data_IF_812503837781
#
_entry.id   IF_812503837781
#
_cell.length_a   1.000
_cell.length_b   1.000
_cell.length_c   1.000
_cell.angle_alpha   90.00
_cell.angle_beta   90.00
_cell.angle_gamma   90.00
#
_symmetry.space_group_name_H-M   'P 1'
#
loop_
_entity.id
_entity.type
_entity.pdbx_description
1 polymer ?
#
# COMPACT_ATOMS: atom_id res chain seq x y z
N UNK A 1 -29.38 -6.16 -16.12
CA UNK A 1 -28.72 -6.63 -14.74
C UNK A 1 -27.68 -6.31 -13.65
N UNK A 2 -27.86 -5.72 -13.00
CA UNK A 2 -26.90 -5.13 -12.21
C UNK A 2 -25.99 -6.02 -11.22
N UNK A 3 -25.15 -6.38 -11.45
CA UNK A 3 -23.99 -6.84 -10.92
C UNK A 3 -23.26 -6.15 -9.50
N UNK A 4 -23.91 -5.09 -8.89
CA UNK A 4 -22.95 -4.69 -7.93
C UNK A 4 -23.29 -5.44 -6.89
N UNK A 5 -22.34 -6.15 -6.34
CA UNK A 5 -21.65 -6.55 -5.65
C UNK A 5 -21.41 -5.43 -4.35
N UNK A 6 -22.25 -5.71 -3.77
CA UNK A 6 -22.50 -4.29 -2.27
C UNK A 6 -21.74 -5.14 -0.95
N UNK A 7 -19.82 -5.39 -1.30
CA UNK A 7 -19.45 -5.49 0.06
C UNK A 7 -19.89 -4.74 0.88
N UNK A 8 -20.57 -5.01 1.64
CA UNK A 8 -21.09 -4.18 3.27
C UNK A 8 -19.56 -4.70 4.30
N UNK A 9 -18.70 -3.47 3.83
CA UNK A 9 -17.59 -3.10 5.20
C UNK A 9 -18.12 -3.61 6.38
N UNK A 10 -17.25 -4.02 7.21
CA UNK A 10 -17.23 -3.48 8.73
C UNK A 10 -17.79 -2.09 8.88
N UNK A 11 -18.08 -2.04 9.44
CA UNK A 11 -18.14 -0.35 9.97
C UNK A 11 -16.68 0.07 10.29
N UNK A 12 -16.39 0.99 9.42
CA UNK A 12 -15.15 1.88 9.58
C UNK A 12 -14.98 2.75 10.59
N UNK A 13 -14.28 2.27 11.82
CA UNK A 13 -14.18 3.07 13.02
C UNK A 13 -13.72 4.00 13.59
N UNK A 14 -13.14 4.89 14.39
CA UNK A 14 -12.12 5.71 14.55
C UNK A 14 -13.16 7.30 14.73
N UNK A 15 -12.18 8.03 14.86
CA UNK A 15 -12.62 9.40 14.09
C UNK A 15 -11.96 10.11 13.31
N UNK A 16 -13.27 10.88 12.18
CA UNK A 16 -12.73 11.03 10.83
C UNK A 16 -12.14 10.50 9.86
N UNK A 17 -12.76 8.92 9.34
CA UNK A 17 -12.36 8.09 8.37
C UNK A 17 -12.57 9.00 7.27
N UNK A 18 -11.91 8.76 6.08
CA UNK A 18 -12.14 9.87 4.65
C UNK A 18 -13.29 9.21 3.91
N UNK A 19 -14.33 10.51 3.87
CA UNK A 19 -14.99 10.35 3.40
C UNK A 19 -15.86 9.61 2.21
N UNK A 20 -14.47 9.54 1.25
CA UNK A 20 -14.44 8.34 0.23
C UNK A 20 -14.87 6.78 0.89
N UNK A 21 -14.41 6.47 2.07
CA UNK A 21 -14.35 4.79 2.06
C UNK A 21 -15.79 5.11 2.86
N UNK A 22 -16.11 5.96 3.25
CA UNK A 22 -17.74 5.89 4.32
C UNK A 22 -18.61 5.40 3.43
N UNK A 23 -19.76 4.66 3.90
CA UNK A 23 -20.89 3.77 2.39
C UNK A 23 -20.76 3.03 1.98
N UNK A 24 -21.45 2.76 0.51
CA UNK A 24 -20.95 1.89 -0.57
C UNK A 24 -19.92 2.04 -1.31
N UNK A 25 -19.25 1.09 -1.20
CA UNK A 25 -17.88 0.78 -2.12
C UNK A 25 -18.31 0.16 -3.33
N UNK A 26 -17.74 1.20 -4.30
CA UNK A 26 -17.47 0.54 -5.63
C UNK A 26 -16.55 -0.32 -5.78
N UNK A 27 -16.06 -0.63 -7.43
CA UNK A 27 -15.22 -1.48 -7.94
C UNK A 27 -13.66 -0.60 -7.59
N UNK A 28 -12.66 -1.22 -7.33
CA UNK A 28 -11.39 -1.09 -7.11
C UNK A 28 -11.15 -0.21 -5.78
N UNK A 29 -12.00 -0.93 -4.63
CA UNK A 29 -11.42 -0.65 -3.26
C UNK A 29 -11.16 -1.76 -2.16
N UNK A 30 -10.29 -1.03 -1.56
CA UNK A 30 -9.43 -2.46 -0.75
C UNK A 30 -9.85 -1.89 0.67
N UNK A 31 -9.36 -2.79 1.56
CA UNK A 31 -9.95 -2.65 3.24
C UNK A 31 -9.02 -4.01 3.75
N UNK A 32 -8.40 -3.43 5.07
CA UNK A 32 -7.99 -4.42 5.53
C UNK A 32 -8.00 -3.58 7.44
N UNK A 33 -8.11 -5.03 8.38
CA UNK A 33 -7.84 -4.74 9.71
C UNK A 33 -6.98 -5.92 9.95
N UNK A 34 -6.21 -5.08 10.98
CA UNK A 34 -5.16 -6.27 11.81
C UNK A 34 -5.74 -6.39 13.14
N UNK A 35 -5.38 -7.54 13.68
CA UNK A 35 -5.48 -8.25 15.16
C UNK A 35 -5.76 -7.00 16.66
N UNK A 36 -4.87 -5.88 16.08
CA UNK A 36 -5.21 -4.74 16.90
C UNK A 36 -6.67 -3.80 16.51
N UNK A 37 -7.37 -4.17 14.99
CA UNK A 37 -8.47 -3.29 15.36
C UNK A 37 -8.04 -2.41 14.06
N UNK A 38 -6.89 -2.00 13.89
CA UNK A 38 -6.31 -1.32 13.20
C UNK A 38 -6.66 -1.64 11.19
N UNK A 39 -7.36 -0.18 10.96
CA UNK A 39 -8.43 -0.45 10.00
C UNK A 39 -7.13 0.47 9.12
N UNK A 40 -7.58 -0.05 7.82
CA UNK A 40 -6.67 0.48 6.31
C UNK A 40 -7.08 0.43 5.60
N UNK A 41 -7.43 1.37 4.51
CA UNK A 41 -8.22 1.43 3.32
C UNK A 41 -7.54 1.95 2.06
N UNK A 42 -8.06 1.72 0.68
CA UNK A 42 -7.20 1.95 -0.26
C UNK A 42 -8.82 2.30 -1.12
N UNK A 43 -8.60 3.53 -2.04
CA UNK A 43 -9.36 3.47 -3.40
C UNK A 43 -8.91 3.81 -4.44
N UNK A 44 -8.98 3.22 -5.79
CA UNK A 44 -8.40 3.52 -6.88
C UNK A 44 -9.16 4.49 -7.60
N UNK A 45 -9.24 5.96 -8.38
CA UNK A 45 -10.04 7.10 -8.59
C UNK A 45 -9.02 7.47 -9.70
N UNK A 46 -9.76 6.97 -10.94
CA UNK A 46 -8.89 7.11 -12.36
C UNK A 46 -7.66 6.86 -12.46
N UNK A 47 -6.73 7.75 -12.03
CA UNK A 47 -5.36 7.94 -12.21
C UNK A 47 -4.61 8.15 -11.01
N UNK A 48 -5.59 7.92 -9.47
CA UNK A 48 -5.02 8.58 -8.44
C UNK A 48 -5.11 7.01 -7.55
N UNK A 49 -4.39 6.39 -6.49
CA UNK A 49 -4.61 5.63 -5.53
C UNK A 49 -4.21 6.08 -4.75
N UNK A 50 -5.98 6.40 -3.56
CA UNK A 50 -5.70 7.32 -2.32
C UNK A 50 -5.41 5.84 -1.78
N UNK A 51 -4.72 6.18 0.12
CA UNK A 51 -4.66 5.16 0.96
C UNK A 51 -4.74 5.75 2.53
N UNK A 52 -5.38 5.50 3.10
CA UNK A 52 -5.50 5.92 4.43
C UNK A 52 -5.71 4.82 5.53
N UNK A 53 -4.91 5.36 6.91
CA UNK A 53 -5.37 4.19 7.82
C UNK A 53 -5.26 4.59 9.25
N UNK A 54 -6.37 4.17 9.97
CA UNK A 54 -6.73 4.10 11.64
C UNK A 54 -5.12 4.62 12.58
N UNK A 55 -4.39 3.73 12.42
CA UNK A 55 -3.25 4.10 13.47
C UNK A 55 -2.42 5.14 12.93
N UNK A 56 -2.59 5.81 11.50
CA UNK A 56 -2.21 7.46 11.37
C UNK A 56 -3.13 8.20 11.22
N UNK A 57 -3.85 7.89 11.96
CA UNK A 57 -5.26 9.10 12.02
C UNK A 57 -5.80 9.43 11.19
N UNK A 58 -6.37 8.67 10.12
CA UNK A 58 -6.84 8.79 8.92
C UNK A 58 -6.25 9.45 7.59
N UNK A 59 -5.11 10.02 8.05
CA UNK A 59 -4.29 10.48 7.20
C UNK A 59 -4.08 9.91 6.13
N UNK A 60 -5.11 10.93 4.48
CA UNK A 60 -4.85 10.29 3.30
C UNK A 60 -3.78 10.77 2.83
N UNK A 61 -3.31 9.75 1.78
CA UNK A 61 -2.10 10.22 0.91
C UNK A 61 -3.07 9.72 -0.75
N UNK A 62 -2.44 10.50 -1.56
CA UNK A 62 -2.38 10.21 -2.73
C UNK A 62 -1.53 10.01 -3.58
N UNK A 63 -1.58 8.92 -4.77
CA UNK A 63 -0.53 7.73 -5.31
C UNK A 63 0.11 8.31 -7.17
N UNK A 64 0.46 8.71 -7.77
CA UNK A 64 0.53 8.59 -8.92
C UNK A 64 0.75 7.60 -9.62
N UNK A 65 0.72 6.82 -10.72
CA UNK A 65 1.12 5.43 -11.36
C UNK A 65 2.91 5.43 -10.66
N UNK A 66 3.66 6.53 -11.03
CA UNK A 66 4.98 6.82 -10.74
C UNK A 66 5.31 5.95 -9.45
N UNK A 67 4.80 6.76 -8.64
CA UNK A 67 4.69 6.84 -6.86
C UNK A 67 4.08 4.96 -6.53
N UNK A 68 2.93 5.09 -7.10
CA UNK A 68 2.97 3.66 -6.75
C UNK A 68 3.97 2.19 -7.15
N UNK A 69 4.90 2.58 -8.71
CA UNK A 69 5.25 1.70 -9.18
C UNK A 69 6.80 1.84 -8.03
N UNK A 70 7.48 2.82 -7.60
CA UNK A 70 8.13 2.87 -6.40
C UNK A 70 7.94 2.54 -5.37
N UNK A 71 6.60 2.95 -4.98
CA UNK A 71 6.60 2.17 -3.24
C UNK A 71 6.15 0.81 -3.24
N UNK A 72 5.82 0.22 -4.56
CA UNK A 72 5.74 -1.30 -4.37
C UNK A 72 7.07 -1.83 -4.64
N UNK A 73 8.27 -0.93 -5.14
CA UNK A 73 9.39 -1.89 -5.31
C UNK A 73 10.31 -1.33 -3.94
N UNK A 74 10.30 -1.09 -3.29
CA UNK A 74 10.65 -0.20 -2.25
C UNK A 74 10.42 -1.01 -0.83
N UNK A 75 8.85 -1.43 -0.83
CA UNK A 75 8.11 -1.92 0.50
C UNK A 75 7.98 -3.91 0.17
N UNK A 76 8.24 -3.78 -1.39
CA UNK A 76 8.91 -5.45 -1.02
C UNK A 76 9.75 -6.29 -1.47
N UNK A 77 10.48 -5.05 -1.36
CA UNK A 77 12.38 -4.91 -1.14
C UNK A 77 13.09 -5.50 0.24
N UNK A 78 11.85 -4.64 0.99
CA UNK A 78 11.77 -4.67 2.56
C UNK A 78 11.08 -5.47 2.97
N UNK A 79 10.02 -6.58 2.59
CA UNK A 79 9.33 -7.58 2.62
C UNK A 79 10.56 -9.09 2.57
N UNK A 80 11.16 -8.94 1.45
CA UNK A 80 12.08 -9.71 1.36
C UNK A 80 13.16 -9.42 2.08
N UNK A 81 13.94 -8.30 2.46
CA UNK A 81 14.89 -8.65 3.32
C UNK A 81 14.34 -9.46 4.60
N UNK A 82 13.12 -8.98 5.55
CA UNK A 82 12.54 -9.52 6.22
C UNK A 82 12.09 -10.64 6.25
N UNK A 83 12.32 -11.03 5.13
CA UNK A 83 12.12 -12.75 4.67
C UNK A 83 13.25 -13.47 4.99
N UNK A 84 14.26 -12.74 4.26
CA UNK A 84 16.19 -13.49 4.28
C UNK A 84 16.85 -13.13 5.43
N UNK A 85 16.21 -12.30 6.07
CA UNK A 85 16.97 -11.84 7.69
C UNK A 85 16.66 -13.04 8.95
N UNK A 86 15.52 -13.68 8.66
CA UNK A 86 14.92 -14.85 9.05
C UNK A 86 15.69 -16.13 9.16
N UNK A 87 16.62 -16.36 8.13
CA UNK A 87 17.25 -17.57 7.42
C UNK A 87 18.84 -17.73 8.40
N UNK A 88 18.34 -18.56 9.48
CA UNK A 88 19.40 -18.65 10.07
C UNK A 88 21.18 -18.91 9.15
N UNK A 89 22.13 -18.47 9.84
CA UNK A 89 23.63 -18.44 8.95
C UNK A 89 23.49 -18.20 7.85
N UNK A 90 22.78 -17.08 6.84
CA UNK A 90 23.12 -16.67 5.36
C UNK A 90 22.46 -15.42 5.56
N UNK A 91 21.56 -14.98 6.25
CA UNK A 91 20.63 -13.89 6.30
C UNK A 91 21.12 -12.71 7.02
N UNK A 92 22.13 -12.20 7.67
CA UNK A 92 22.43 -11.85 8.34
C UNK A 92 23.66 -10.52 7.01
N UNK A 93 24.38 -11.94 6.62
CA UNK A 93 25.65 -10.88 5.65
C UNK A 93 25.21 -10.79 4.35
N UNK A 94 24.08 -11.68 3.74
CA UNK A 94 23.43 -11.69 2.51
C UNK A 94 22.51 -10.16 2.59
N UNK A 95 21.72 -10.03 4.00
CA UNK A 95 20.97 -8.73 4.12
C UNK A 95 21.45 -7.55 4.11
N UNK A 96 22.62 -7.51 5.10
CA UNK A 96 23.40 -6.26 4.90
C UNK A 96 24.19 -5.79 3.87
N UNK A 97 24.46 -6.36 2.70
CA UNK A 97 24.93 -6.38 1.59
C UNK A 97 23.86 -5.97 0.25
N UNK A 98 22.87 -6.41 0.96
CA UNK A 98 21.56 -6.31 -0.32
C UNK A 98 21.36 -4.53 0.23
N UNK A 99 21.25 -4.45 1.49
CA UNK A 99 20.71 -3.18 2.02
C UNK A 99 21.65 -1.90 1.63
N UNK A 100 23.25 -2.03 1.61
CA UNK A 100 24.27 -1.36 0.89
C UNK A 100 23.68 -0.66 -0.77
N UNK A 101 23.13 -1.94 -1.29
CA UNK A 101 23.17 -1.76 -2.67
C UNK A 101 21.30 -1.33 -2.86
N UNK A 102 20.37 -1.76 -2.03
CA UNK A 102 19.52 -1.22 -2.68
C UNK A 102 19.46 0.31 -1.67
N UNK A 103 20.16 0.68 -0.64
CA UNK A 103 19.87 2.51 -0.56
C UNK A 103 20.49 2.81 -1.22
N UNK A 104 21.50 2.75 -2.35
CA UNK A 104 22.26 3.52 -3.53
C UNK A 104 20.97 3.73 -4.70
N UNK A 105 19.76 2.81 -4.71
CA UNK A 105 18.60 3.08 -5.74
C UNK A 105 18.08 3.70 -5.54
N UNK A 106 17.94 3.98 -3.99
CA UNK A 106 16.78 4.74 -3.71
C UNK A 106 16.99 6.24 -3.82
N UNK A 107 17.89 6.66 -4.08
CA UNK A 107 18.40 8.48 -3.94
C UNK A 107 17.81 9.07 -5.52
N UNK A 108 17.19 8.43 -5.96
CA UNK A 108 17.11 9.15 -7.40
C UNK A 108 15.35 9.33 -7.50
N UNK A 109 14.56 9.17 -6.65
CA UNK A 109 12.86 8.36 -6.81
C UNK A 109 12.86 9.91 -5.87
N UNK A 110 11.61 10.93 -5.96
CA UNK A 110 10.96 12.12 -5.56
C UNK A 110 10.48 11.39 -4.13
N UNK A 111 10.53 11.98 -2.88
CA UNK A 111 9.59 11.63 -1.24
C UNK A 111 8.65 10.84 -1.76
N UNK A 112 9.09 9.46 -1.57
CA UNK A 112 8.14 8.22 -1.11
C UNK A 112 7.19 8.13 0.11
N UNK A 113 5.44 8.69 -0.43
CA UNK A 113 4.69 9.39 0.40
C UNK A 113 4.42 8.37 1.28
N UNK A 114 4.49 6.88 1.17
CA UNK A 114 4.69 5.92 2.50
C UNK A 114 5.69 5.34 3.04
N UNK A 115 6.77 6.52 2.68
CA UNK A 115 7.97 6.12 3.36
C UNK A 115 7.97 6.35 4.93
N UNK A 116 7.26 7.62 5.02
CA UNK A 116 6.82 8.10 6.57
C UNK A 116 6.12 7.18 7.49
N UNK A 117 5.42 6.23 6.65
CA UNK A 117 4.56 5.63 7.58
C UNK A 117 5.24 4.10 8.43
N UNK A 118 5.22 4.19 9.43
CA UNK A 118 5.57 2.83 10.62
C UNK A 118 4.42 1.88 10.55
N UNK A 119 5.03 0.94 9.05
CA UNK A 119 4.67 -0.18 8.76
C UNK A 119 4.59 -1.60 9.57
N UNK A 120 3.59 -2.12 10.34
CA UNK A 120 4.04 -3.71 10.73
C UNK A 120 4.31 -4.47 9.55
N UNK A 121 4.19 -6.35 9.66
CA UNK A 121 4.33 -6.82 8.28
C UNK A 121 3.11 -7.41 7.47
N UNK A 122 2.00 -7.29 8.59
CA UNK A 122 0.50 -7.17 7.98
C UNK A 122 0.65 -6.18 6.69
N UNK A 123 0.17 -5.09 7.33
CA UNK A 123 -0.11 -3.93 6.61
C UNK A 123 1.04 -4.00 5.39
N UNK A 124 2.30 -4.43 5.55
CA UNK A 124 3.04 -3.89 4.40
C UNK A 124 2.90 -5.16 3.49
N UNK A 125 2.20 -6.24 3.71
CA UNK A 125 1.88 -7.18 2.74
C UNK A 125 0.60 -6.73 1.98
N UNK A 126 -0.57 -6.19 3.05
CA UNK A 126 -1.11 -5.48 2.10
C UNK A 126 -1.30 -4.44 1.13
N UNK A 127 -0.41 -3.49 1.58
CA UNK A 127 -0.38 -2.22 1.17
C UNK A 127 0.44 -2.69 -0.56
N UNK A 128 1.26 -3.61 -0.57
CA UNK A 128 2.06 -4.61 -1.35
C UNK A 128 1.22 -5.14 -2.40
N UNK A 129 0.24 -5.52 -1.93
CA UNK A 129 -0.91 -6.44 -2.71
C UNK A 129 -1.74 -4.99 -3.28
N UNK A 130 -1.79 -4.13 -2.47
CA UNK A 130 -3.15 -3.14 -3.40
C UNK A 130 -2.32 -2.32 -4.47
N UNK A 131 -0.80 -2.13 -3.98
CA UNK A 131 -0.38 -1.25 -5.14
C UNK A 131 0.09 -2.20 -6.02
N UNK A 132 0.22 -3.69 -6.21
CA UNK A 132 0.36 -4.49 -7.40
C UNK A 132 -0.72 -4.66 -8.44
N UNK A 133 -1.77 -4.76 -7.64
CA UNK A 133 -3.80 -4.57 -7.88
C UNK A 133 -3.95 -3.20 -8.77
N UNK A 134 -3.25 -2.31 -8.47
CA UNK A 134 -3.49 -0.76 -8.95
C UNK A 134 -2.84 -0.56 -10.06
N UNK A 135 -1.60 -0.83 -10.46
CA UNK A 135 -1.05 -0.52 -11.17
C UNK A 135 -1.06 -1.11 -12.66
N UNK A 136 -2.23 -2.01 -12.94
CA UNK A 136 -2.13 -2.38 -14.41
C UNK A 136 -3.42 -1.14 -14.97
N UNK A 137 -4.22 -0.75 -14.13
CA UNK A 137 -5.93 -0.07 -13.98
C UNK A 137 -5.18 1.39 -14.18
N UNK A 138 -4.22 1.54 -13.44
CA UNK A 138 -3.56 3.09 -13.67
C UNK A 138 -3.07 3.13 -14.98
N UNK A 139 -1.91 2.08 -15.95
CA UNK A 139 -1.09 2.36 -16.70
C UNK A 139 -2.31 2.23 -17.94
N UNK A 140 -3.41 1.68 -18.10
CA UNK A 140 -4.28 1.59 -19.37
C UNK A 140 -5.55 2.85 -18.86
N UNK A 141 -5.57 3.28 -17.70
CA UNK A 141 -6.52 5.15 -17.80
C UNK A 141 -4.93 5.92 -18.06
N UNK A 142 -4.13 5.59 -17.90
CA UNK A 142 -3.11 6.91 -18.21
C UNK A 142 -2.67 6.84 -19.95
N UNK A 143 -3.06 5.65 -20.61
CA UNK A 143 -2.53 5.22 -22.15
C UNK A 143 -4.12 5.85 -23.07
N UNK A 144 -5.14 6.20 -22.20
CA UNK A 144 -6.18 6.39 -22.59
C UNK A 144 -6.78 8.21 -22.59
N UNK A 145 -6.05 8.65 -22.12
CA UNK A 145 -5.69 10.37 -22.13
C UNK A 145 -4.93 10.83 -22.65
#
# INVERSE_FOLDING_TARGET
>A
MDNTVSIKLQSIEGKNPPIWAIGKQNIRFWYYENEHGEQWVAKLDKETLKVSGLDIGWKEIELTLEQVEAERERITERLLLLSISKIPNVGETFARSYMETATTRQTSVQKLPLSEWILNNGEMLWIASVLTAAIPYMKWEKEKN
#
